data_IF_532618396635
#
_entry.id   IF_532618396635
#
_cell.length_a   1.000
_cell.length_b   1.000
_cell.length_c   1.000
_cell.angle_alpha   90.00
_cell.angle_beta   90.00
_cell.angle_gamma   90.00
#
_symmetry.space_group_name_H-M   'P 1'
#
loop_
_entity.id
_entity.type
_entity.pdbx_description
1 polymer ?
#
# COMPACT_ATOMS: atom_id res chain seq x y z
N UNK A 1 -5.76 -28.82 -9.16
CA UNK A 1 -5.45 -27.76 -10.20
C UNK A 1 -6.32 -26.49 -10.10
N UNK A 2 -5.86 -25.72 -9.21
CA UNK A 2 -6.60 -24.65 -8.08
C UNK A 2 -7.42 -23.72 -9.27
N UNK A 3 -8.30 -23.35 -9.83
CA UNK A 3 -8.53 -22.19 -10.58
C UNK A 3 -10.30 -22.06 -10.10
N UNK A 4 -10.46 -20.73 -10.06
CA UNK A 4 -11.30 -20.15 -9.69
C UNK A 4 -11.79 -19.25 -8.33
N UNK A 5 -10.97 -18.36 -8.75
CA UNK A 5 -11.55 -16.68 -7.79
C UNK A 5 -11.61 -15.53 -8.67
N UNK A 6 -12.35 -15.62 -9.43
CA UNK A 6 -12.78 -14.37 -10.27
C UNK A 6 -13.58 -13.37 -9.51
N UNK A 7 -13.08 -12.22 -8.52
CA UNK A 7 -13.39 -11.40 -7.94
C UNK A 7 -14.21 -9.95 -9.14
N UNK A 8 -15.24 -10.18 -9.12
CA UNK A 8 -16.36 -8.87 -9.86
C UNK A 8 -17.22 -7.97 -8.58
N UNK A 9 -16.42 -7.28 -8.23
CA UNK A 9 -17.09 -5.95 -7.65
C UNK A 9 -16.77 -4.77 -8.33
N UNK A 10 -17.52 -4.20 -9.30
CA UNK A 10 -17.26 -2.27 -9.07
C UNK A 10 -18.36 -2.21 -9.01
N UNK A 11 -19.35 -1.43 -8.39
CA UNK A 11 -18.66 0.41 -8.46
C UNK A 11 -19.09 0.93 -7.24
N UNK A 12 -18.11 1.89 -6.12
CA UNK A 12 -18.77 3.14 -5.42
C UNK A 12 -18.61 4.48 -6.10
N UNK A 13 -19.10 5.05 -6.88
CA UNK A 13 -18.71 6.56 -7.72
C UNK A 13 -19.05 7.50 -6.35
N UNK A 14 -17.73 7.96 -6.28
CA UNK A 14 -17.92 9.47 -4.90
C UNK A 14 -17.50 10.26 -6.53
N UNK A 15 -18.62 11.01 -6.57
CA UNK A 15 -18.55 12.56 -7.16
C UNK A 15 -17.84 13.31 -6.50
N UNK A 16 -16.62 13.98 -7.05
CA UNK A 16 -16.52 15.37 -6.11
C UNK A 16 -15.18 15.90 -7.50
N UNK A 17 -16.07 16.42 -8.52
CA UNK A 17 -15.71 17.65 -9.52
C UNK A 17 -16.32 18.85 -8.91
N UNK A 18 -15.83 19.82 -8.67
CA UNK A 18 -14.89 20.93 -9.55
C UNK A 18 -14.11 21.69 -8.38
N UNK A 19 -12.90 22.13 -8.79
CA UNK A 19 -12.39 23.60 -8.70
C UNK A 19 -11.10 23.31 -9.56
N UNK A 20 -10.96 23.84 -10.53
CA UNK A 20 -9.14 24.12 -11.41
C UNK A 20 -9.25 25.56 -10.88
N UNK A 21 -8.12 25.78 -10.46
CA UNK A 21 -7.11 27.13 -10.86
C UNK A 21 -6.01 26.77 -11.31
N UNK A 22 -5.51 27.52 -12.34
CA UNK A 22 -4.33 27.52 -13.07
C UNK A 22 -3.14 28.06 -12.61
N UNK A 23 -2.28 27.85 -12.54
CA UNK A 23 -0.56 28.40 -12.28
C UNK A 23 1.00 27.64 -13.68
N UNK A 24 1.09 27.59 -14.18
CA UNK A 24 2.13 26.88 -14.63
C UNK A 24 3.62 27.81 -14.76
N UNK A 25 4.71 27.80 -13.91
CA UNK A 25 5.62 27.92 -13.63
C UNK A 25 6.92 27.05 -13.18
N UNK A 26 7.23 25.86 -13.41
CA UNK A 26 8.60 25.12 -13.07
C UNK A 26 7.97 23.58 -13.30
N UNK A 27 8.15 23.51 -14.16
CA UNK A 27 8.27 21.81 -14.75
C UNK A 27 10.07 21.38 -14.30
N UNK A 28 10.47 20.88 -13.65
CA UNK A 28 11.60 19.93 -13.06
C UNK A 28 11.80 19.98 -11.67
N UNK A 29 10.99 19.98 -10.93
CA UNK A 29 10.64 19.69 -9.33
C UNK A 29 10.50 17.97 -9.39
N UNK A 30 11.66 17.31 -9.31
CA UNK A 30 11.14 15.74 -8.75
C UNK A 30 10.00 16.05 -7.75
N UNK A 31 8.82 15.29 -8.15
CA UNK A 31 7.92 15.21 -7.19
C UNK A 31 8.08 14.44 -6.57
N UNK A 32 8.73 14.54 -4.92
CA UNK A 32 9.25 14.51 -4.14
C UNK A 32 8.26 13.28 -3.63
N UNK A 33 8.61 12.20 -3.64
CA UNK A 33 7.94 10.99 -3.79
C UNK A 33 7.30 10.83 -2.01
N UNK A 34 5.88 11.16 -2.50
CA UNK A 34 5.58 11.04 -0.35
C UNK A 34 6.09 9.67 -0.13
N UNK A 35 6.36 9.40 1.32
CA UNK A 35 6.67 8.41 2.21
C UNK A 35 5.64 7.28 1.86
N UNK A 36 4.59 7.44 1.90
CA UNK A 36 2.93 6.52 1.48
C UNK A 36 3.33 5.85 0.53
N UNK A 37 3.88 6.90 -0.39
CA UNK A 37 3.86 6.46 -2.19
C UNK A 37 4.93 5.10 -2.08
N UNK A 38 6.03 5.82 -1.11
CA UNK A 38 7.33 4.93 -1.71
C UNK A 38 6.85 3.60 -0.89
N UNK A 39 6.34 3.77 0.20
CA UNK A 39 6.56 2.28 1.01
C UNK A 39 4.99 1.55 0.39
N UNK A 40 4.08 1.71 -0.55
CA UNK A 40 3.39 1.04 -1.19
C UNK A 40 3.79 0.63 -2.00
N UNK A 41 4.48 1.52 -3.22
CA UNK A 41 5.03 1.05 -4.33
C UNK A 41 6.26 0.27 -4.39
N UNK A 42 6.74 0.04 -2.91
CA UNK A 42 8.30 -0.60 -2.46
C UNK A 42 7.43 -2.13 -2.18
N UNK A 43 6.43 -2.19 -1.19
CA UNK A 43 5.69 -3.27 -0.88
C UNK A 43 5.12 -3.91 -1.87
N UNK A 44 4.31 -3.58 -2.69
CA UNK A 44 3.80 -3.73 -3.83
C UNK A 44 4.83 -4.82 -4.70
N UNK A 45 5.65 -3.71 -5.47
CA UNK A 45 7.08 -4.38 -6.04
C UNK A 45 8.01 -5.70 -4.90
N UNK A 46 8.04 -5.38 -3.29
CA UNK A 46 8.64 -6.97 -2.98
C UNK A 46 7.44 -8.30 -2.97
N UNK A 47 6.33 -7.85 -3.07
CA UNK A 47 5.44 -9.33 -3.28
C UNK A 47 5.21 -9.69 -5.16
N UNK A 48 5.54 -8.69 -6.21
CA UNK A 48 5.64 -9.13 -7.32
C UNK A 48 6.95 -9.56 -7.88
N UNK A 49 8.34 -9.51 -6.75
CA UNK A 49 9.38 -9.58 -6.93
C UNK A 49 10.04 -9.02 -8.30
N UNK A 50 9.77 -7.92 -8.30
CA UNK A 50 10.16 -6.52 -9.07
C UNK A 50 11.41 -5.62 -8.74
N UNK A 51 12.49 -6.42 -8.40
CA UNK A 51 13.78 -5.39 -7.99
C UNK A 51 13.81 -4.12 -8.49
N UNK A 52 13.74 -4.00 -10.13
CA UNK A 52 14.24 -3.06 -10.60
C UNK A 52 13.39 -1.69 -10.10
N UNK A 53 12.28 -1.98 -9.61
CA UNK A 53 11.27 -1.26 -8.49
C UNK A 53 11.36 -1.17 -7.33
N UNK A 54 11.71 -2.09 -6.45
CA UNK A 54 11.83 -1.90 -5.10
C UNK A 54 13.32 -1.32 -5.12
N UNK A 55 14.69 -1.37 -6.06
CA UNK A 55 15.62 -0.24 -5.86
C UNK A 55 14.90 1.15 -6.13
N UNK A 56 14.44 1.05 -7.03
CA UNK A 56 13.60 2.78 -7.33
C UNK A 56 12.94 3.35 -5.96
N UNK A 57 11.95 2.70 -5.35
CA UNK A 57 11.35 3.18 -4.59
C UNK A 57 12.30 3.25 -3.12
N UNK A 58 13.29 2.40 -3.24
CA UNK A 58 14.17 2.44 -1.86
C UNK A 58 14.54 4.10 -2.19
N UNK A 59 15.13 4.68 -2.95
CA UNK A 59 15.52 5.91 -3.51
C UNK A 59 15.13 6.98 -3.30
N UNK A 60 13.26 6.99 -2.67
CA UNK A 60 12.41 7.97 -2.58
C UNK A 60 12.62 9.12 -1.86
N UNK A 61 12.85 8.15 -0.65
CA UNK A 61 12.82 8.56 1.14
C UNK A 61 14.28 7.87 1.74
N UNK A 62 14.02 8.56 2.69
CA UNK A 62 14.98 7.81 3.89
C UNK A 62 14.79 6.76 3.99
N UNK A 63 15.80 5.35 4.29
CA UNK A 63 15.79 3.77 5.06
C UNK A 63 14.67 4.17 6.25
N UNK A 64 14.40 4.98 6.83
CA UNK A 64 14.04 5.60 8.19
C UNK A 64 12.31 5.65 8.13
N UNK A 65 12.59 6.80 6.86
CA UNK A 65 11.18 7.36 6.69
C UNK A 65 10.09 5.90 5.79
N UNK A 66 10.98 5.24 5.17
CA UNK A 66 10.52 4.04 4.27
C UNK A 66 10.00 2.92 5.20
N UNK A 67 11.13 2.76 6.37
CA UNK A 67 10.60 1.51 7.33
C UNK A 67 8.94 1.70 8.30
N UNK A 68 9.34 3.34 8.66
CA UNK A 68 7.89 3.78 9.09
C UNK A 68 6.90 3.73 8.05
N UNK A 69 6.90 3.84 6.55
CA UNK A 69 5.74 3.66 5.73
C UNK A 69 5.54 2.48 5.68
N UNK A 70 6.38 1.66 6.06
CA UNK A 70 5.92 -0.12 5.44
C UNK A 70 5.10 -0.17 6.68
N UNK A 71 6.04 0.10 8.44
CA UNK A 71 4.97 -0.53 9.43
C UNK A 71 3.66 -0.07 9.61
N UNK A 72 3.12 1.47 9.17
CA UNK A 72 2.19 1.83 9.01
C UNK A 72 0.99 1.31 8.01
N UNK A 73 1.86 0.76 6.81
CA UNK A 73 0.68 -0.18 6.03
C UNK A 73 0.53 -1.19 6.24
N UNK A 74 1.35 -1.79 7.48
CA UNK A 74 1.45 -3.36 8.06
C UNK A 74 0.08 -3.13 8.96
N UNK A 75 -0.06 -2.28 9.86
CA UNK A 75 -1.09 -1.76 10.45
C UNK A 75 -2.28 -1.74 10.06
N UNK A 76 -2.39 -0.71 8.51
CA UNK A 76 -3.86 -0.63 8.18
C UNK A 76 -4.50 -1.99 7.26
N UNK A 77 -3.47 -2.74 6.59
CA UNK A 77 -3.65 -3.79 6.19
C UNK A 77 -4.17 -4.98 7.23
N UNK A 78 -3.79 -4.91 8.54
CA UNK A 78 -4.05 -5.95 9.42
C UNK A 78 -5.59 -5.40 10.25
N UNK A 79 -5.47 -4.14 10.02
CA UNK A 79 -7.06 -3.70 11.21
C UNK A 79 -7.88 -3.74 9.35
N UNK A 80 -7.92 -3.65 8.27
CA UNK A 80 -8.88 -3.65 7.41
C UNK A 80 -9.27 -5.24 7.06
N UNK A 81 -8.41 -5.81 7.01
CA UNK A 81 -8.96 -7.47 7.02
C UNK A 81 -9.24 -8.41 8.73
N UNK A 82 -9.11 -7.54 9.89
CA UNK A 82 -9.36 -7.52 10.77
C UNK A 82 -10.81 -7.63 10.69
N UNK A 83 -11.19 -6.31 10.16
CA UNK A 83 -12.87 -5.85 10.02
C UNK A 83 -13.46 -6.77 8.61
N UNK A 84 -12.74 -7.01 8.13
CA UNK A 84 -13.25 -7.92 6.73
C UNK A 84 -13.13 -9.48 7.37
N UNK A 85 -13.06 -9.68 8.31
CA UNK A 85 -12.64 -11.38 8.56
C UNK A 85 -13.83 -11.37 9.76
N UNK A 86 -14.00 -10.30 10.55
CA UNK A 86 -14.58 -10.31 12.03
C UNK A 86 -14.13 -10.76 13.59
N UNK A 87 -12.63 -10.75 12.51
CA UNK A 87 -11.33 -11.57 13.30
C UNK A 87 -10.64 -10.30 14.20
N UNK A 88 -10.28 -10.97 15.63
CA UNK A 88 -9.06 -9.76 16.22
C UNK A 88 -7.69 -9.73 15.29
N UNK A 89 -7.08 -8.54 15.63
CA UNK A 89 -6.43 -7.84 14.92
C UNK A 89 -4.84 -8.77 15.36
N UNK A 90 -5.16 -9.53 16.34
CA UNK A 90 -3.83 -10.46 16.97
C UNK A 90 -4.10 -11.64 16.15
N UNK A 91 -5.12 -11.85 15.73
CA UNK A 91 -5.41 -13.27 15.12
C UNK A 91 -5.24 -13.43 13.41
N UNK A 92 -5.14 -11.74 13.11
CA UNK A 92 -4.96 -11.99 11.94
C UNK A 92 -3.37 -11.63 11.63
N UNK A 93 -2.74 -10.73 12.65
CA UNK A 93 -1.49 -10.53 11.85
C UNK A 93 -1.00 -12.25 12.01
N UNK A 94 -1.10 -12.70 13.44
CA UNK A 94 -0.54 -14.06 13.76
C UNK A 94 -0.44 -15.26 12.72
N UNK A 95 -1.83 -15.12 11.91
CA UNK A 95 -2.08 -16.35 10.35
C UNK A 95 -1.44 -16.06 9.65
N UNK A 96 -1.46 -14.45 8.88
CA UNK A 96 -0.07 -13.74 8.21
C UNK A 96 0.89 -14.39 8.24
N UNK A 97 1.83 -14.74 9.44
CA UNK A 97 3.02 -14.94 9.82
C UNK A 97 2.91 -16.39 9.92
N UNK A 98 2.15 -17.12 9.33
CA UNK A 98 1.93 -18.91 9.68
C UNK A 98 2.26 -19.17 11.69
N UNK A 99 2.01 -18.16 12.27
CA UNK A 99 1.97 -18.59 13.56
C UNK A 99 0.83 -19.38 14.24
N UNK A 100 0.97 -19.92 15.35
CA UNK A 100 0.12 -20.88 15.61
C UNK A 100 -0.93 -19.61 16.38
N UNK A 101 -2.58 -20.19 16.31
CA UNK A 101 -3.47 -19.45 17.29
C UNK A 101 -3.16 -19.59 18.77
N UNK A 102 -3.26 -18.42 19.43
CA UNK A 102 -3.29 -18.25 20.83
C UNK A 102 -4.66 -19.39 21.70
#
# INVERSE_FOLDING_TARGET
MIDIIGSLRKVVSSDRKAARSAAPLGADRHRQHNLFEAAATYVSASVEDDQARIDEASGWVSPEALSFGVSELACRAVIALARERDESPQTVARTLLGLPAD
#
